data_IF_986376081325
#
_entry.id   IF_986376081325
#
_cell.length_a   1.000
_cell.length_b   1.000
_cell.length_c   1.000
_cell.angle_alpha   90.00
_cell.angle_beta   90.00
_cell.angle_gamma   90.00
#
_symmetry.space_group_name_H-M   'P 1'
#
loop_
_entity.id
_entity.type
_entity.pdbx_description
1 polymer ?
#
# COMPACT_ATOMS: atom_id res chain seq x y z
N UNK A 1 10.62 55.97 -21.91
CA UNK A 1 9.04 56.32 -21.50
C UNK A 1 8.56 56.01 -20.41
N UNK A 2 9.04 55.93 -19.48
CA UNK A 2 8.79 55.56 -17.90
C UNK A 2 7.44 56.86 -17.57
N UNK A 3 6.90 57.58 -16.13
CA UNK A 3 6.64 56.83 -15.06
C UNK A 3 5.02 56.08 -15.11
N UNK A 4 4.87 55.49 -13.94
CA UNK A 4 3.28 55.79 -13.01
C UNK A 4 3.62 54.43 -12.13
N UNK A 5 3.88 54.12 -11.26
CA UNK A 5 4.38 54.60 -9.73
C UNK A 5 2.78 54.79 -9.31
N UNK A 6 2.45 53.39 -8.08
CA UNK A 6 1.52 53.74 -6.81
C UNK A 6 2.17 53.22 -6.19
N UNK A 7 2.71 54.03 -5.11
CA UNK A 7 3.20 53.67 -3.92
C UNK A 7 1.88 53.68 -3.09
N UNK A 8 2.00 52.11 -2.26
CA UNK A 8 0.72 52.40 -0.77
C UNK A 8 1.74 52.41 0.59
N UNK A 9 1.66 53.42 1.41
CA UNK A 9 2.40 53.61 2.77
C UNK A 9 1.93 52.67 3.73
N UNK A 10 2.86 52.06 4.67
CA UNK A 10 2.95 52.06 6.04
C UNK A 10 2.14 52.01 6.96
N UNK A 11 1.99 50.91 7.44
CA UNK A 11 1.84 50.81 9.06
C UNK A 11 2.83 50.28 10.25
N UNK A 12 3.95 50.82 10.37
CA UNK A 12 3.48 51.29 11.75
C UNK A 12 3.43 50.56 12.94
N UNK A 13 4.00 49.88 14.08
CA UNK A 13 4.10 49.70 15.33
C UNK A 13 5.19 48.37 15.42
N UNK A 14 6.00 48.32 15.44
CA UNK A 14 6.75 48.99 16.49
C UNK A 14 6.95 48.34 17.81
N UNK A 15 7.92 47.84 18.03
CA UNK A 15 8.69 48.04 19.63
C UNK A 15 7.91 46.81 20.51
N UNK A 16 8.73 45.71 21.18
CA UNK A 16 9.98 46.15 22.18
C UNK A 16 10.57 44.43 22.26
N UNK A 17 12.14 43.80 22.20
CA UNK A 17 12.96 43.81 22.48
C UNK A 17 13.12 42.99 23.44
N UNK A 18 14.14 41.65 23.55
CA UNK A 18 15.10 41.38 24.53
C UNK A 18 15.67 40.39 24.09
N UNK A 19 17.07 40.35 23.43
CA UNK A 19 18.23 40.10 24.21
C UNK A 19 18.11 38.42 25.09
N UNK A 20 19.60 37.52 24.74
CA UNK A 20 20.25 36.59 24.94
C UNK A 20 21.23 36.77 24.27
N UNK A 21 22.15 37.21 24.60
CA UNK A 21 23.55 36.31 23.74
C UNK A 21 23.72 35.51 25.20
N UNK A 22 24.47 34.36 25.07
CA UNK A 22 24.66 33.51 26.18
C UNK A 22 26.01 32.65 25.44
N UNK A 23 27.11 33.38 25.99
CA UNK A 23 28.64 32.76 25.56
C UNK A 23 29.11 32.03 26.82
N UNK A 24 29.92 31.17 26.30
CA UNK A 24 30.50 29.94 26.84
C UNK A 24 30.83 29.94 28.37
N UNK A 25 31.06 29.18 29.15
CA UNK A 25 31.79 28.37 30.47
C UNK A 25 31.30 27.15 30.36
N UNK A 26 32.86 25.89 29.79
CA UNK A 26 33.73 25.66 30.32
C UNK A 26 33.80 25.47 31.96
N UNK A 27 33.09 24.22 32.28
CA UNK A 27 33.40 23.92 33.69
C UNK A 27 34.18 22.43 33.51
N UNK A 28 35.32 22.94 33.49
CA UNK A 28 36.08 21.52 33.99
C UNK A 28 35.81 20.44 35.33
N UNK A 29 35.48 19.45 35.38
CA UNK A 29 35.50 18.83 35.95
C UNK A 29 36.05 17.25 35.91
N UNK A 30 37.29 16.81 36.46
CA UNK A 30 37.49 15.59 36.03
C UNK A 30 37.25 14.12 36.17
N UNK A 31 37.78 13.25 35.60
CA UNK A 31 37.70 11.97 35.83
C UNK A 31 37.08 11.29 36.19
N UNK A 32 35.97 10.43 36.35
CA UNK A 32 35.38 9.06 37.02
C UNK A 32 35.76 7.90 35.48
N UNK A 33 37.02 6.83 36.15
CA UNK A 33 36.85 5.66 35.20
C UNK A 33 35.33 5.31 34.73
N UNK A 34 35.62 4.51 33.79
CA UNK A 34 34.38 3.84 33.02
C UNK A 34 34.35 2.76 34.40
N UNK A 35 32.74 2.94 35.11
CA UNK A 35 32.58 2.10 35.76
C UNK A 35 32.20 0.61 35.11
N UNK A 36 32.82 -0.50 34.92
CA UNK A 36 32.03 -1.64 34.23
C UNK A 36 31.00 -1.70 33.92
N UNK A 37 30.93 -2.36 32.32
CA UNK A 37 29.64 -2.67 31.60
C UNK A 37 29.38 -3.78 32.37
N UNK A 38 28.27 -3.50 33.44
CA UNK A 38 27.44 -4.59 33.47
C UNK A 38 27.22 -5.41 31.91
N UNK A 39 27.82 -6.75 31.52
CA UNK A 39 27.44 -7.54 30.81
C UNK A 39 26.00 -7.79 31.42
N UNK A 40 24.93 -8.25 30.12
CA UNK A 40 23.95 -8.74 30.69
C UNK A 40 23.90 -10.14 31.06
N UNK A 41 23.12 -10.93 32.10
CA UNK A 41 23.32 -12.04 32.36
C UNK A 41 23.27 -13.34 30.89
N UNK A 42 24.37 -14.11 30.57
CA UNK A 42 23.94 -14.85 29.65
C UNK A 42 22.41 -15.44 30.08
N UNK A 43 22.03 -16.02 28.37
CA UNK A 43 21.24 -16.66 28.16
C UNK A 43 20.80 -17.77 28.66
N UNK A 44 19.74 -18.18 29.65
CA UNK A 44 19.83 -19.67 29.99
C UNK A 44 20.10 -20.20 28.97
N UNK A 45 20.42 -21.74 28.88
CA UNK A 45 20.21 -23.00 28.17
C UNK A 45 18.99 -23.13 27.94
N UNK A 46 18.19 -22.59 26.96
CA UNK A 46 16.88 -23.29 26.33
C UNK A 46 16.72 -24.93 26.55
N UNK A 47 15.84 -25.45 26.58
CA UNK A 47 15.87 -27.07 26.78
C UNK A 47 15.79 -27.22 25.17
N UNK A 48 16.67 -28.22 24.04
CA UNK A 48 16.21 -28.33 22.96
C UNK A 48 15.70 -28.99 22.84
N UNK A 49 14.28 -28.41 22.35
CA UNK A 49 13.50 -28.77 21.39
C UNK A 49 13.92 -29.70 20.46
N UNK A 50 14.40 -30.60 20.62
CA UNK A 50 14.53 -31.91 19.17
C UNK A 50 13.56 -31.75 18.40
N UNK A 51 13.38 -31.20 17.11
CA UNK A 51 12.38 -31.65 16.28
C UNK A 51 12.71 -33.03 16.16
N UNK A 52 11.40 -33.70 16.13
CA UNK A 52 11.24 -35.19 15.59
C UNK A 52 11.88 -35.17 14.32
N UNK A 53 12.72 -36.02 14.09
CA UNK A 53 13.02 -36.62 12.55
C UNK A 53 12.05 -36.53 11.40
N UNK A 54 12.02 -35.86 9.87
CA UNK A 54 11.28 -35.93 9.09
C UNK A 54 10.80 -37.39 8.88
N UNK A 55 9.54 -37.80 9.10
CA UNK A 55 9.26 -38.97 9.15
C UNK A 55 8.92 -39.02 7.22
N UNK A 56 9.76 -39.78 6.57
CA UNK A 56 9.94 -40.18 5.41
C UNK A 56 9.00 -41.04 4.69
N UNK A 57 8.02 -41.16 4.39
CA UNK A 57 7.12 -42.40 3.73
C UNK A 57 7.14 -42.39 3.32
N UNK A 58 8.26 -43.81 2.59
CA UNK A 58 8.41 -44.31 1.08
C UNK A 58 6.91 -44.57 0.53
N UNK A 59 6.78 -43.18 -0.50
CA UNK A 59 5.67 -43.20 -1.42
C UNK A 59 6.42 -45.26 -2.62
N UNK A 60 5.29 -45.92 -1.66
CA UNK A 60 5.22 -47.13 -2.38
C UNK A 60 4.57 -47.16 -3.73
N UNK A 61 5.80 -47.49 -4.95
CA UNK A 61 5.38 -47.62 -6.52
C UNK A 61 4.60 -48.63 -6.67
N UNK A 62 3.11 -48.20 -6.14
CA UNK A 62 1.92 -49.22 -6.65
C UNK A 62 1.70 -48.32 -7.92
N UNK A 63 1.76 -49.27 -8.84
CA UNK A 63 1.20 -49.42 -9.97
C UNK A 63 -0.04 -48.86 -10.07
N UNK A 64 0.19 -47.50 -10.67
CA UNK A 64 -1.32 -46.98 -10.74
C UNK A 64 -1.65 -47.64 -12.54
N UNK A 65 -2.47 -48.41 -12.92
CA UNK A 65 -2.99 -48.69 -14.06
C UNK A 65 -3.49 -47.78 -14.34
N UNK A 66 -3.46 -47.31 -15.79
CA UNK A 66 -4.23 -46.28 -16.66
C UNK A 66 -5.44 -46.77 -16.42
N UNK A 67 -6.54 -45.06 -16.32
CA UNK A 67 -7.71 -45.07 -15.89
C UNK A 67 -8.11 -45.53 -17.60
N UNK A 68 -8.85 -47.44 -17.65
CA UNK A 68 -9.69 -48.15 -18.42
C UNK A 68 -10.72 -46.64 -19.06
N UNK A 69 -10.75 -46.37 -19.66
CA UNK A 69 -11.61 -45.34 -20.47
C UNK A 69 -13.15 -46.09 -20.64
N UNK A 70 -13.99 -46.34 -19.83
CA UNK A 70 -14.83 -47.09 -20.11
C UNK A 70 -15.95 -45.80 -21.24
N UNK A 71 -16.45 -45.98 -22.28
CA UNK A 71 -17.19 -44.82 -22.94
C UNK A 71 -18.79 -45.12 -22.69
N UNK A 72 -19.84 -43.85 -21.98
CA UNK A 72 -20.96 -44.37 -21.42
C UNK A 72 -21.67 -45.21 -22.43
N UNK A 73 -21.90 -45.96 -22.28
CA UNK A 73 -23.21 -46.79 -22.87
C UNK A 73 -24.96 -45.68 -22.55
N UNK A 74 -24.74 -44.97 -23.31
CA UNK A 74 -26.56 -44.48 -23.52
C UNK A 74 -27.40 -45.45 -23.94
N UNK A 75 -27.94 -45.69 -22.92
CA UNK A 75 -29.39 -46.16 -23.22
C UNK A 75 -30.45 -45.29 -24.11
N UNK A 76 -30.65 -45.31 -25.40
CA UNK A 76 -31.91 -44.86 -26.28
C UNK A 76 -33.18 -45.35 -25.60
N UNK A 77 -34.07 -44.58 -25.15
CA UNK A 77 -35.67 -44.36 -24.62
C UNK A 77 -35.76 -44.32 -26.84
N UNK A 78 -36.79 -45.40 -26.88
CA UNK A 78 -37.38 -45.27 -28.42
C UNK A 78 -38.77 -44.77 -28.18
N UNK A 79 -38.73 -43.71 -28.10
CA UNK A 79 -39.65 -42.39 -28.42
C UNK A 79 -39.83 -42.64 -29.30
N UNK A 80 -41.58 -43.00 -29.63
CA UNK A 80 -42.53 -43.22 -30.49
C UNK A 80 -42.49 -41.34 -31.03
N UNK A 81 -42.41 -41.29 -32.77
CA UNK A 81 -42.18 -40.03 -33.74
C UNK A 81 -44.16 -39.33 -33.27
N UNK A 82 -43.85 -38.42 -32.84
CA UNK A 82 -45.08 -37.58 -32.88
C UNK A 82 -44.59 -35.67 -33.61
N UNK A 83 -44.07 -36.11 -35.00
CA UNK A 83 -44.01 -34.47 -35.44
C UNK A 83 -45.07 -33.25 -34.72
N UNK A 84 -45.06 -32.66 -33.74
CA UNK A 84 -45.28 -31.00 -33.58
C UNK A 84 -43.58 -30.22 -33.98
N UNK A 85 -44.31 -29.26 -35.43
CA UNK A 85 -43.48 -28.30 -35.62
C UNK A 85 -43.25 -27.45 -34.39
N UNK A 86 -42.63 -27.43 -33.59
CA UNK A 86 -42.27 -26.31 -32.59
C UNK A 86 -41.39 -25.20 -33.43
N UNK A 87 -41.46 -24.21 -33.76
CA UNK A 87 -40.68 -22.95 -34.25
C UNK A 87 -39.43 -23.04 -33.37
N UNK A 88 -38.02 -22.90 -33.57
CA UNK A 88 -37.02 -22.52 -32.81
C UNK A 88 -37.16 -21.15 -31.76
N UNK A 89 -37.32 -21.08 -31.07
CA UNK A 89 -37.18 -20.05 -30.02
C UNK A 89 -35.78 -19.19 -31.01
N UNK A 90 -35.99 -18.02 -31.33
CA UNK A 90 -34.89 -16.97 -31.82
C UNK A 90 -33.98 -16.72 -30.57
N UNK A 91 -32.62 -17.51 -30.65
CA UNK A 91 -32.34 -16.86 -30.00
C UNK A 91 -31.77 -15.57 -29.99
N UNK A 92 -32.12 -14.65 -29.06
CA UNK A 92 -31.86 -13.08 -29.27
C UNK A 92 -30.02 -12.97 -28.51
N UNK A 93 -29.65 -11.99 -29.30
CA UNK A 93 -28.00 -11.73 -29.56
C UNK A 93 -27.78 -11.57 -28.26
N UNK A 94 -26.93 -12.39 -27.19
CA UNK A 94 -26.10 -12.05 -25.74
C UNK A 94 -25.52 -11.12 -26.04
N UNK A 95 -26.05 -10.10 -26.52
CA UNK A 95 -25.24 -8.31 -26.03
C UNK A 95 -24.42 -8.48 -24.44
N UNK A 96 -23.15 -8.67 -24.70
CA UNK A 96 -21.99 -8.49 -23.97
C UNK A 96 -22.63 -7.41 -23.42
N UNK A 97 -22.77 -7.16 -21.91
CA UNK A 97 -23.00 -5.73 -21.28
C UNK A 97 -21.59 -5.72 -21.44
N UNK A 98 -21.09 -4.58 -21.91
CA UNK A 98 -19.60 -3.49 -21.19
C UNK A 98 -19.31 -3.75 -19.74
N UNK A 99 -18.33 -4.73 -19.45
CA UNK A 99 -17.77 -4.73 -18.32
C UNK A 99 -17.27 -3.21 -18.10
N UNK A 100 -18.25 -2.74 -17.00
CA UNK A 100 -17.33 -1.30 -16.94
C UNK A 100 -15.69 -1.26 -16.42
N UNK A 101 -14.87 -0.43 -16.97
CA UNK A 101 -13.68 -0.37 -17.33
C UNK A 101 -13.42 -0.20 -15.99
N UNK A 102 -12.98 -0.52 -15.06
CA UNK A 102 -12.64 -0.45 -13.41
C UNK A 102 -12.24 1.62 -13.50
N UNK A 103 -12.86 2.48 -12.86
CA UNK A 103 -12.76 3.89 -12.68
C UNK A 103 -11.36 4.13 -11.88
N UNK A 104 -10.57 4.81 -11.73
CA UNK A 104 -9.67 5.27 -11.02
C UNK A 104 -10.46 5.91 -10.24
N UNK A 105 -9.53 5.48 -8.51
CA UNK A 105 -10.04 5.70 -7.43
C UNK A 105 -10.30 7.85 -7.51
N UNK A 106 -10.97 8.37 -7.30
CA UNK A 106 -11.24 9.83 -7.36
C UNK A 106 -10.21 10.50 -6.40
N UNK A 107 -9.82 11.59 -6.23
CA UNK A 107 -9.69 12.64 -5.01
C UNK A 107 -10.44 12.52 -3.97
N UNK A 108 -9.80 12.20 -2.91
CA UNK A 108 -10.49 12.41 -1.57
C UNK A 108 -11.07 13.57 -1.22
N UNK A 109 -12.60 13.76 -0.91
CA UNK A 109 -13.17 14.73 -0.27
C UNK A 109 -13.29 15.12 0.92
N UNK A 110 -12.50 14.22 2.01
CA UNK A 110 -12.22 14.50 3.59
C UNK A 110 -10.91 13.98 3.83
N UNK A 111 -11.40 12.63 4.66
CA UNK A 111 -9.71 11.87 5.67
C UNK A 111 -9.88 10.66 4.18
N UNK A 112 -8.45 10.03 4.23
CA UNK A 112 -7.21 10.97 5.09
C UNK A 112 -6.65 12.04 3.60
N UNK A 113 -5.78 13.23 4.67
CA UNK A 113 -5.76 14.23 4.07
C UNK A 113 -3.74 13.87 4.11
N UNK A 114 -3.15 14.54 2.80
CA UNK A 114 -2.06 14.40 2.57
C UNK A 114 -0.59 14.67 3.69
N UNK A 115 -1.65 15.31 4.70
CA UNK A 115 -0.82 15.52 5.87
C UNK A 115 -0.72 14.57 7.19
N UNK A 116 -1.93 13.58 7.04
CA UNK A 116 -2.10 12.59 7.65
C UNK A 116 -1.38 11.57 7.39
N UNK A 117 -1.44 11.58 5.51
CA UNK A 117 -0.37 10.04 4.78
C UNK A 117 0.87 10.67 5.28
N UNK A 118 1.80 11.67 5.36
CA UNK A 118 2.92 11.77 5.40
C UNK A 118 2.91 11.82 7.10
N UNK A 119 2.23 12.03 7.96
CA UNK A 119 2.83 11.49 9.27
C UNK A 119 2.60 10.02 9.99
N UNK A 120 2.00 9.28 8.60
CA UNK A 120 1.77 8.06 9.12
C UNK A 120 2.84 7.22 8.45
N UNK A 121 3.42 7.64 7.50
CA UNK A 121 4.61 7.00 6.29
C UNK A 121 5.96 7.59 7.48
N UNK A 122 6.07 8.26 8.44
CA UNK A 122 6.96 9.33 8.75
C UNK A 122 7.32 7.92 10.00
N UNK A 123 8.83 7.89 9.17
CA UNK A 123 9.68 6.84 10.26
C UNK A 123 9.42 5.26 10.00
N UNK A 124 8.85 4.91 8.57
CA UNK A 124 7.90 3.37 8.30
C UNK A 124 9.63 2.77 7.55
N UNK A 125 10.08 1.67 7.51
CA UNK A 125 11.09 0.94 7.07
C UNK A 125 11.60 1.79 5.73
N UNK A 126 12.05 1.76 4.87
CA UNK A 126 12.36 1.75 3.51
C UNK A 126 11.84 3.55 3.13
N UNK A 127 11.54 4.09 4.09
CA UNK A 127 10.94 5.78 3.69
C UNK A 127 12.11 6.35 3.69
N UNK A 128 12.47 7.25 2.45
CA UNK A 128 13.39 8.39 3.17
C UNK A 128 13.35 8.78 4.34
N UNK A 129 14.11 9.43 4.81
CA UNK A 129 14.61 9.87 5.92
C UNK A 129 14.24 11.85 5.56
N UNK A 130 14.32 12.27 4.82
CA UNK A 130 14.22 13.27 4.21
C UNK A 130 13.30 13.77 3.89
N UNK A 131 12.97 14.94 4.11
CA UNK A 131 11.59 15.46 4.19
C UNK A 131 10.23 14.93 2.70
N UNK A 132 9.45 14.76 2.95
CA UNK A 132 8.80 14.08 1.72
C UNK A 132 7.38 15.58 1.42
N UNK A 133 6.87 15.55 0.58
CA UNK A 133 5.71 16.70 0.08
C UNK A 133 4.64 15.54 -0.55
N UNK A 134 3.45 15.84 -0.73
CA UNK A 134 2.67 15.07 -1.54
C UNK A 134 2.78 15.77 -2.97
N UNK A 135 2.93 15.18 -3.63
CA UNK A 135 2.78 15.28 -4.99
C UNK A 135 1.31 15.50 -5.92
N UNK A 136 0.92 14.26 -5.90
CA UNK A 136 -0.39 13.56 -6.35
C UNK A 136 -1.45 12.99 -5.35
N UNK A 137 -2.75 13.00 -5.16
CA UNK A 137 -3.68 12.52 -4.46
C UNK A 137 -4.14 13.57 -2.79
N UNK A 138 -4.36 13.14 -2.10
CA UNK A 138 -4.90 11.15 -1.52
C UNK A 138 -6.15 11.12 -2.41
N UNK A 139 -6.04 9.53 -2.90
CA UNK A 139 -7.20 9.39 -4.08
C UNK A 139 -7.70 8.48 -3.02
N UNK A 140 -9.02 8.44 -3.09
CA UNK A 140 -9.95 7.37 -2.25
C UNK A 140 -11.02 6.28 -2.85
N UNK A 141 -10.44 5.43 -2.70
CA UNK A 141 -11.80 4.41 -3.13
C UNK A 141 -12.39 3.44 -1.78
N UNK A 142 -13.53 3.60 -1.07
CA UNK A 142 -13.77 2.91 -0.07
C UNK A 142 -13.16 3.59 0.78
N UNK A 143 -12.66 2.46 2.01
CA UNK A 143 -11.94 2.50 3.17
C UNK A 143 -9.82 3.08 2.70
N UNK A 144 -9.71 2.66 1.48
CA UNK A 144 -8.25 2.68 0.96
C UNK A 144 -8.08 4.07 0.39
N UNK A 145 -6.71 4.10 0.36
CA UNK A 145 -6.06 5.73 0.18
C UNK A 145 -5.16 5.20 -0.80
N UNK A 146 -4.46 6.40 -2.01
CA UNK A 146 -3.47 6.05 -2.64
C UNK A 146 -2.84 7.62 -2.55
N UNK A 147 -1.67 7.35 -2.59
CA UNK A 147 -1.04 9.02 -2.11
C UNK A 147 0.07 8.75 -2.93
N UNK A 148 0.98 9.91 -3.69
CA UNK A 148 2.03 9.70 -4.43
C UNK A 148 3.30 11.23 -3.86
N UNK A 149 3.74 10.53 -3.06
CA UNK A 149 4.86 11.37 -2.48
C UNK A 149 6.10 11.64 -3.41
N UNK A 150 6.77 12.84 -2.99
CA UNK A 150 8.23 13.68 -3.65
C UNK A 150 9.01 13.49 -2.29
N UNK A 151 10.36 13.83 -2.87
CA UNK A 151 11.02 14.84 -1.68
C UNK A 151 10.89 16.47 -2.06
N UNK A 152 10.91 16.85 -1.24
CA UNK A 152 11.02 18.40 -0.97
C UNK A 152 12.17 19.09 -1.24
N UNK A 153 11.67 20.46 -1.78
CA UNK A 153 13.22 20.81 -2.52
C UNK A 153 14.06 20.55 -3.79
N UNK A 154 13.58 19.18 -3.68
CA UNK A 154 13.87 18.59 -5.10
C UNK A 154 13.19 18.71 -5.90
N UNK A 155 14.33 19.41 -7.35
CA UNK A 155 13.47 19.57 -8.61
C UNK A 155 14.22 18.68 -9.65
N UNK A 156 13.71 18.44 -10.25
CA UNK A 156 14.25 16.73 -11.24
C UNK A 156 13.38 15.75 -11.53
N UNK A 157 13.81 14.91 -12.10
CA UNK A 157 12.88 12.96 -12.07
C UNK A 157 13.80 12.24 -10.78
N UNK A 158 12.94 12.45 -10.02
CA UNK A 158 12.81 11.78 -8.66
C UNK A 158 11.87 10.75 -9.22
N UNK A 159 12.20 9.21 -9.03
CA UNK A 159 11.45 8.10 -8.71
C UNK A 159 10.35 8.75 -7.68
N UNK A 160 8.80 8.68 -7.64
CA UNK A 160 8.08 9.57 -6.73
C UNK A 160 7.98 7.97 -5.72
N UNK A 161 7.76 8.03 -4.76
CA UNK A 161 7.28 7.40 -3.93
C UNK A 161 5.64 7.35 -3.59
N UNK A 162 5.05 5.88 -4.16
CA UNK A 162 3.57 5.69 -3.88
C UNK A 162 2.89 5.12 -2.50
N UNK A 163 2.49 4.85 -1.74
CA UNK A 163 1.57 4.93 -0.97
C UNK A 163 0.59 4.29 -0.59
N UNK A 164 0.17 3.32 -0.09
CA UNK A 164 -1.28 2.93 0.46
C UNK A 164 -1.70 2.84 1.50
N UNK A 165 -2.68 3.08 2.09
CA UNK A 165 -2.96 3.17 3.24
C UNK A 165 -4.73 2.90 3.14
N UNK A 166 -5.22 2.24 4.92
CA UNK A 166 -6.80 2.24 4.30
C UNK A 166 -7.12 2.93 5.90
N UNK A 167 -8.23 3.00 5.77
CA UNK A 167 -8.64 3.65 7.15
C UNK A 167 -8.93 5.25 6.75
N UNK A 168 -9.56 6.29 8.01
CA UNK A 168 -9.57 7.60 7.60
C UNK A 168 -8.90 7.46 9.02
N UNK A 169 -8.66 9.43 9.39
CA UNK A 169 -8.38 9.55 10.39
C UNK A 169 -7.86 8.58 11.67
N UNK A 170 -8.31 8.51 12.65
CA UNK A 170 -7.45 8.30 13.26
C UNK A 170 -7.14 6.86 13.33
N UNK A 171 -7.94 6.04 12.27
CA UNK A 171 -8.05 4.47 12.15
C UNK A 171 -7.31 4.23 10.74
N UNK A 172 -6.03 5.16 10.55
CA UNK A 172 -5.36 5.67 9.38
C UNK A 172 -4.43 4.30 9.58
N UNK A 173 -4.06 3.14 8.66
CA UNK A 173 -2.95 2.42 8.64
C UNK A 173 -2.39 2.44 7.75
N UNK A 174 -0.82 2.07 7.64
CA UNK A 174 -0.27 2.01 6.82
C UNK A 174 0.07 1.02 6.09
N UNK A 175 -0.47 0.29 4.69
CA UNK A 175 -0.31 -0.88 4.08
C UNK A 175 1.32 -0.82 3.21
N UNK A 176 1.85 -0.12 2.16
CA UNK A 176 2.36 -0.22 1.90
C UNK A 176 3.21 1.49 1.41
N UNK A 177 4.51 0.94 0.93
CA UNK A 177 4.89 2.46 0.33
C UNK A 177 6.31 1.76 -0.40
N UNK A 178 6.32 2.68 -1.86
CA UNK A 178 7.41 2.33 -2.54
C UNK A 178 7.45 2.67 -3.56
N UNK A 179 8.00 2.67 -5.04
CA UNK A 179 7.51 2.57 -6.44
C UNK A 179 6.50 1.58 -7.14
N UNK A 180 7.16 0.59 -6.63
CA UNK A 180 5.87 -0.29 -6.90
C UNK A 180 4.97 -0.63 -5.72
N UNK A 181 3.72 -0.66 -5.42
CA UNK A 181 3.04 -0.91 -4.41
C UNK A 181 1.83 -2.09 -4.43
N UNK A 182 2.08 -2.52 -5.65
CA UNK A 182 1.20 -3.67 -6.17
C UNK A 182 1.38 -5.27 -5.05
N UNK A 183 1.61 -5.22 -4.16
CA UNK A 183 1.98 -6.32 -3.39
C UNK A 183 0.50 -7.01 -3.06
N UNK A 184 0.37 -8.57 -2.66
CA UNK A 184 -0.75 -9.47 -2.64
C UNK A 184 -1.36 -8.93 -1.80
N UNK A 185 -1.19 -8.37 -0.85
CA UNK A 185 -2.96 -7.45 0.16
C UNK A 185 -3.12 -6.79 -0.86
N UNK A 186 -2.72 -5.68 -1.90
CA UNK A 186 -2.76 -4.62 -2.64
C UNK A 186 -3.71 -5.28 -3.54
N UNK A 187 -3.73 -6.19 -4.31
CA UNK A 187 -4.43 -7.07 -5.27
C UNK A 187 -5.25 -8.06 -4.66
N UNK A 188 -5.31 -8.79 -3.69
CA UNK A 188 -6.46 -9.41 -3.24
C UNK A 188 -7.75 -8.30 -2.21
N UNK A 189 -7.24 -7.20 -1.86
CA UNK A 189 -7.64 -6.67 -0.93
C UNK A 189 -8.38 -4.84 -1.50
N UNK A 190 -7.53 -4.88 -1.85
CA UNK A 190 -7.88 -3.15 -2.36
C UNK A 190 -9.04 -3.12 -3.27
N UNK A 191 -9.67 -2.26 -3.23
CA UNK A 191 -11.26 -1.52 -4.10
C UNK A 191 -10.25 -1.19 -5.73
N UNK A 192 -10.81 -1.74 -6.64
CA UNK A 192 -10.76 -1.36 -7.93
C UNK A 192 -10.00 -0.29 -8.07
N UNK A 193 -10.15 1.00 -7.75
CA UNK A 193 -10.09 1.96 -8.45
C UNK A 193 -8.87 2.73 -7.52
N UNK A 194 -8.57 1.27 -6.68
CA UNK A 194 -6.97 1.40 -6.21
C UNK A 194 -5.95 0.47 -6.71
N UNK A 195 -6.24 -0.61 -6.71
CA UNK A 195 -5.48 -1.65 -8.11
C UNK A 195 -5.43 -0.80 -9.22
N UNK A 196 -6.12 -0.35 -9.69
CA UNK A 196 -5.98 0.51 -10.98
C UNK A 196 -4.98 1.91 -11.23
N UNK A 197 -4.63 2.08 -9.61
CA UNK A 197 -3.57 3.33 -9.32
C UNK A 197 -2.57 2.54 -9.00
N UNK A 198 -2.17 1.33 -8.40
CA UNK A 198 -1.24 0.75 -7.24
C UNK A 198 -0.78 -0.62 -8.50
N UNK A 199 -1.40 -0.78 -8.97
CA UNK A 199 -1.25 -1.90 -10.07
C UNK A 199 -0.97 -2.09 -11.76
N UNK A 200 -2.28 -0.81 -12.28
CA UNK A 200 -2.62 -0.36 -12.95
C UNK A 200 -3.34 -1.54 -14.50
N UNK A 201 -4.19 -2.44 -13.53
CA UNK A 201 -5.56 -2.85 -13.56
C UNK A 201 -6.91 -2.90 -12.70
#
# INVERSE_FOLDING_TARGET
>A
MSPHTRFIPLVVGAVLLTAACGSRDDESRPAALPSAASLPPAPSPQPSMILPPPTYTPVSPGGVLPPTWVPPTYAYPTGTTATTTTAPPSAAPLTKSPTPTPAHAAKCSGEPTGAQILALVKGEDGIPKKTLQVREGPFCADTWSFTVLKLAGVSGDQEPLNVVASGSGTSLAFITAGSDVCNPQVQSSAPAGIRVLACGY
#
